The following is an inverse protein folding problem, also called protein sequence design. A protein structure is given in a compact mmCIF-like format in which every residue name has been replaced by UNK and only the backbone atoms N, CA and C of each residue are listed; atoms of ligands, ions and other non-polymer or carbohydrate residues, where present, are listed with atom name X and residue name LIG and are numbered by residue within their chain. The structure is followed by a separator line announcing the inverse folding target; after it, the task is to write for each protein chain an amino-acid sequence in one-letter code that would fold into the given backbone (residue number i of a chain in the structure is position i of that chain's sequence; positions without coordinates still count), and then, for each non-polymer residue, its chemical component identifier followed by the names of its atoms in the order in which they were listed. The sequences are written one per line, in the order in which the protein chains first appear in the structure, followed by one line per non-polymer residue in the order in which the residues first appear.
data_IF_391738439396
#
_entry.id   IF_391738439396
#
_cell.length_a   1.000
_cell.length_b   1.000
_cell.length_c   1.000
_cell.angle_alpha   90.00
_cell.angle_beta   90.00
_cell.angle_gamma   90.00
#
_symmetry.space_group_name_H-M   'P 1'
#
loop_
_entity.id
_entity.type
_entity.pdbx_description
1 polymer ?
#
# COMPACT_ATOMS: atom_id res chain seq x y z
N UNK A 1 -2.51 2.73 -14.26
CA UNK A 1 -2.29 2.44 -13.46
C UNK A 1 -2.75 3.49 -12.61
N UNK A 2 -3.10 3.55 -11.14
CA UNK A 2 -3.89 4.41 -10.54
C UNK A 2 -2.97 5.07 -9.17
N UNK A 3 -2.80 6.00 -8.97
CA UNK A 3 -2.10 6.62 -8.01
C UNK A 3 -3.52 7.36 -6.89
N UNK A 4 -2.99 7.09 -5.74
CA UNK A 4 -3.33 7.50 -4.78
C UNK A 4 -2.97 7.51 -3.14
N UNK A 5 -3.27 9.08 -2.40
CA UNK A 5 -2.68 9.61 -1.03
C UNK A 5 -3.59 8.96 0.28
N UNK A 6 -2.87 8.37 1.30
CA UNK A 6 -3.07 8.20 2.20
C UNK A 6 -4.14 9.54 3.20
N UNK A 7 -3.27 10.95 2.44
CA UNK A 7 -4.43 11.92 3.83
C UNK A 7 -4.70 12.69 2.43
N UNK A 8 -5.26 13.41 2.28
CA UNK A 8 -6.30 14.48 1.20
C UNK A 8 -5.28 15.51 0.97
N UNK A 9 -4.74 16.25 2.24
CA UNK A 9 -4.34 17.70 2.48
C UNK A 9 -2.74 17.33 2.18
N UNK A 10 -2.11 18.61 1.71
CA UNK A 10 -0.43 18.12 0.91
C UNK A 10 -0.07 18.49 2.70
N UNK A 11 1.46 18.38 2.77
CA UNK A 11 2.42 18.02 3.46
C UNK A 11 3.89 18.43 2.77
N UNK A 12 4.59 19.11 3.51
CA UNK A 12 6.03 19.39 2.62
C UNK A 12 7.57 18.16 3.30
N UNK A 13 6.82 17.41 3.98
CA UNK A 13 7.48 16.05 4.58
C UNK A 13 6.48 15.08 5.40
N UNK A 14 6.92 14.12 5.15
CA UNK A 14 6.20 13.15 5.87
C UNK A 14 6.06 13.53 7.22
N UNK A 15 7.51 13.56 8.02
CA UNK A 15 7.72 14.35 9.52
C UNK A 15 6.60 14.92 9.67
N UNK A 16 6.30 15.45 9.02
CA UNK A 16 5.11 16.53 9.67
C UNK A 16 3.41 16.08 10.28
N UNK A 17 3.36 15.12 9.95
CA UNK A 17 2.08 13.61 10.10
C UNK A 17 2.19 13.37 11.41
N UNK A 18 1.77 12.97 12.35
CA UNK A 18 1.25 12.33 13.55
C UNK A 18 1.16 11.24 13.52
N UNK A 19 1.50 9.86 14.25
CA UNK A 19 0.90 8.26 13.91
C UNK A 19 -0.38 8.60 13.64
N UNK A 20 -1.14 9.22 14.65
CA UNK A 20 -2.26 9.45 14.77
C UNK A 20 -3.79 10.07 13.76
N UNK A 21 -2.80 11.04 13.06
CA UNK A 21 -3.02 11.51 11.70
C UNK A 21 -3.02 10.31 10.66
N UNK A 22 -1.65 9.65 10.00
CA UNK A 22 -1.38 9.20 9.53
C UNK A 22 -2.41 7.76 9.91
N UNK A 23 -2.41 7.35 10.66
CA UNK A 23 -3.85 6.53 10.84
C UNK A 23 -4.78 6.50 10.68
N UNK A 24 -5.57 7.52 11.33
CA UNK A 24 -6.81 8.30 10.77
C UNK A 24 -7.10 8.18 9.19
N UNK A 25 -6.23 8.76 8.60
CA UNK A 25 -6.61 8.49 6.65
C UNK A 25 -6.82 7.16 6.39
N UNK A 26 -6.70 6.02 6.93
CA UNK A 26 -6.73 4.91 6.57
C UNK A 26 -8.37 4.40 6.35
N UNK A 27 -9.05 4.65 6.74
CA UNK A 27 -10.24 4.78 6.77
C UNK A 27 -10.45 4.84 4.87
N UNK A 28 -10.34 6.29 4.86
CA UNK A 28 -10.66 6.62 3.48
C UNK A 28 -9.74 5.80 2.23
N UNK A 29 -8.64 5.33 2.53
CA UNK A 29 -7.76 4.44 1.81
C UNK A 29 -8.69 3.30 1.62
N UNK A 30 -9.41 3.10 2.64
CA UNK A 30 -10.09 1.78 2.62
C UNK A 30 -10.74 1.07 1.80
N UNK A 31 -11.79 2.80 2.18
CA UNK A 31 -12.88 2.36 1.13
C UNK A 31 -12.65 3.16 -0.51
N UNK A 32 -11.44 3.39 -0.84
CA UNK A 32 -10.88 3.54 -2.67
C UNK A 32 -10.34 2.43 -2.62
N UNK A 33 -10.18 1.36 -1.94
CA UNK A 33 -9.55 0.25 -2.08
C UNK A 33 -10.74 -0.71 -2.50
N UNK A 34 -11.33 -0.79 -1.37
CA UNK A 34 -12.92 -1.54 -1.69
C UNK A 34 -13.98 -1.07 -2.87
N UNK A 35 -14.17 0.42 -3.46
CA UNK A 35 -14.35 1.31 -4.50
C UNK A 35 -14.10 0.71 -5.89
N UNK A 36 -12.79 0.57 -5.47
CA UNK A 36 -11.89 0.57 -7.03
C UNK A 36 -11.29 -0.92 -7.51
N UNK A 37 -11.65 -2.12 -6.41
CA UNK A 37 -11.05 -3.14 -5.98
C UNK A 37 -9.84 -3.48 -7.05
N UNK A 38 -9.15 -3.23 -6.88
CA UNK A 38 -7.68 -3.39 -7.57
C UNK A 38 -6.99 -4.39 -7.22
N UNK A 39 -6.26 -5.22 -8.20
CA UNK A 39 -5.88 -6.46 -8.09
C UNK A 39 -4.78 -6.16 -7.17
N UNK A 40 -3.90 -5.16 -7.04
CA UNK A 40 -3.35 -5.11 -5.88
C UNK A 40 -3.25 -3.69 -5.04
N UNK A 41 -2.21 -3.32 -4.53
CA UNK A 41 -2.01 -2.36 -4.04
C UNK A 41 -0.59 -1.98 -3.27
N UNK A 42 -0.31 -1.25 -3.91
CA UNK A 42 1.58 -0.88 -3.60
C UNK A 42 1.45 0.21 -2.80
N UNK A 43 2.65 0.15 -1.43
CA UNK A 43 2.54 1.48 -0.89
C UNK A 43 4.09 1.62 -0.78
N UNK A 44 4.24 3.01 -1.16
CA UNK A 44 5.43 3.87 -1.22
C UNK A 44 6.00 4.35 -0.13
N UNK A 45 6.80 3.32 0.50
CA UNK A 45 7.28 3.38 2.15
C UNK A 45 6.64 3.08 3.62
N UNK A 46 7.63 2.61 4.15
CA UNK A 46 7.22 1.74 5.45
C UNK A 46 6.29 2.73 6.30
N UNK A 47 6.38 3.67 6.64
CA UNK A 47 5.39 4.42 7.39
C UNK A 47 3.72 4.70 6.81
N UNK A 48 3.53 4.48 5.74
CA UNK A 48 2.32 3.98 5.10
C UNK A 48 1.81 3.20 5.55
N UNK A 49 2.00 1.98 5.51
CA UNK A 49 2.05 0.51 5.97
C UNK A 49 2.26 0.70 7.08
N UNK A 50 2.66 1.12 8.03
CA UNK A 50 2.68 0.78 9.41
C UNK A 50 1.20 1.56 9.80
N UNK A 51 1.02 2.67 8.97
CA UNK A 51 -0.11 3.38 9.45
C UNK A 51 -1.91 2.30 9.33
N UNK A 52 -1.40 1.52 8.52
CA UNK A 52 -2.83 1.06 7.64
C UNK A 52 -2.69 -0.11 8.34
N UNK A 53 -1.25 -0.70 8.90
CA UNK A 53 -1.38 -2.01 9.97
C UNK A 53 -1.82 -1.67 11.67
N UNK A 54 -1.62 -0.54 11.56
CA UNK A 54 -2.24 -0.10 13.00
C UNK A 54 -3.30 0.29 13.32
N UNK A 55 -3.97 0.96 12.28
CA UNK A 55 -5.43 1.07 12.39
C UNK A 55 -6.26 -0.98 11.95
N UNK A 56 -5.59 -1.30 11.25
CA UNK A 56 -6.39 -2.66 10.61
C UNK A 56 -6.18 -3.41 12.17
N UNK A 57 -5.15 -3.52 12.88
CA UNK A 57 -4.50 -4.49 13.99
C UNK A 57 -4.55 -4.20 15.11
N UNK A 58 -4.68 -2.67 15.70
CA UNK A 58 -4.66 -2.02 16.55
C UNK A 58 -2.87 -2.35 17.16
N UNK A 59 -1.91 -2.81 16.56
CA UNK A 59 -1.14 -2.86 17.15
C UNK A 59 0.75 -2.54 16.08
N UNK A 60 1.61 -2.66 16.21
CA UNK A 60 2.88 -1.90 15.31
C UNK A 60 3.49 -2.91 14.68
N UNK A 61 3.94 -2.90 13.34
CA UNK A 61 4.55 -3.68 12.37
C UNK A 61 5.69 -3.57 12.69
N UNK A 62 6.59 -4.89 12.37
CA UNK A 62 8.46 -5.14 12.19
C UNK A 62 8.62 -5.59 11.12
N UNK A 63 7.76 -6.15 10.21
CA UNK A 63 7.66 -6.67 8.77
C UNK A 63 7.62 -5.62 7.57
N UNK A 64 8.77 -5.62 7.10
CA UNK A 64 9.02 -4.86 5.63
C UNK A 64 8.85 -5.44 4.14
N UNK A 65 8.55 -6.40 4.43
CA UNK A 65 8.93 -6.63 2.54
C UNK A 65 7.94 -7.74 1.63
N UNK A 66 6.94 -8.36 2.69
CA UNK A 66 6.14 -9.17 2.16
C UNK A 66 4.95 -9.60 3.26
N UNK A 67 3.77 -9.18 3.05
CA UNK A 67 2.57 -9.63 3.95
C UNK A 67 1.58 -10.66 3.27
N UNK A 68 1.07 -11.75 3.35
CA UNK A 68 0.16 -12.75 2.69
C UNK A 68 -1.52 -12.47 3.20
N UNK A 69 -1.72 -11.00 3.05
CA UNK A 69 -2.94 -10.19 3.69
C UNK A 69 -3.49 -9.39 2.53
N UNK A 70 -4.50 -9.52 1.54
CA UNK A 70 -4.95 -8.72 0.83
C UNK A 70 -5.92 -7.70 1.34
N UNK A 71 -5.56 -6.66 1.56
CA UNK A 71 -6.91 -5.28 1.64
C UNK A 71 -7.62 -5.73 1.08
N UNK A 72 -8.65 -4.75 2.19
CA UNK A 72 -10.71 -4.87 1.49
C UNK A 72 -10.73 -6.13 1.21
N UNK A 73 -10.37 -7.23 1.54
CA UNK A 73 -11.38 -8.47 1.24
C UNK A 73 -12.52 -8.59 2.25
N UNK A 74 -13.40 -8.78 1.84
CA UNK A 74 -15.44 -9.05 2.32
C UNK A 74 -14.75 -9.82 4.05
N UNK A 75 -15.67 -9.29 4.59
CA UNK A 75 -15.51 -9.81 6.10
C UNK A 75 -16.11 -11.35 5.86
N UNK A 76 -17.70 -11.25 5.64
CA UNK A 76 -19.14 -11.76 5.69
C UNK A 76 -18.90 -12.81 4.41
N UNK A 77 -17.91 -13.51 3.86
CA UNK A 77 -18.10 -14.81 2.79
C UNK A 77 -18.85 -14.11 1.41
N UNK A 78 -19.22 -13.08 1.53
CA UNK A 78 -19.79 -12.26 0.25
C UNK A 78 -18.69 -12.32 -0.88
N UNK A 79 -18.84 -13.11 -1.86
CA UNK A 79 -18.16 -13.16 -3.08
C UNK A 79 -18.06 -11.83 -3.54
N UNK A 80 -17.43 -10.55 -3.55
CA UNK A 80 -16.80 -9.37 -4.18
C UNK A 80 -16.85 -9.85 -6.01
N UNK A 81 -17.67 -8.83 -6.53
CA UNK A 81 -16.70 -9.18 -8.38
C UNK A 81 -15.56 -8.15 -8.33
N UNK A 82 -14.69 -8.16 -9.51
CA UNK A 82 -14.01 -6.83 -10.07
C UNK A 82 -14.51 -6.43 -10.78
N UNK A 83 -14.03 -4.92 -11.34
CA UNK A 83 -14.70 -4.45 -12.45
C UNK A 83 -14.61 -5.04 -13.96
N UNK A 84 -14.48 -6.71 -13.93
CA UNK A 84 -14.18 -7.74 -14.84
C UNK A 84 -15.01 -8.61 -14.71
N UNK A 85 -15.71 -8.47 -13.39
CA UNK A 85 -16.83 -9.60 -13.17
C UNK A 85 -15.87 -10.98 -12.75
N UNK A 86 -15.10 -10.85 -12.31
CA UNK A 86 -14.32 -11.98 -11.37
C UNK A 86 -14.45 -12.01 -10.17
N UNK A 87 -14.19 -13.37 -9.15
CA UNK A 87 -14.23 -12.82 -7.84
C UNK A 87 -12.75 -12.17 -7.40
N UNK A 88 -13.48 -11.03 -6.48
CA UNK A 88 -12.41 -10.51 -5.44
C UNK A 88 -11.75 -10.97 -4.11
N UNK A 89 -10.91 -11.24 -4.46
CA UNK A 89 -10.60 -11.75 -2.73
C UNK A 89 -9.31 -10.57 -1.83
N UNK A 90 -10.14 -9.25 -2.34
CA UNK A 90 -8.96 -8.17 -1.77
C UNK A 90 -7.91 -7.62 -2.37
N UNK A 91 -7.32 -6.50 -2.07
CA UNK A 91 -5.94 -6.49 -2.87
C UNK A 91 -4.53 -7.08 -2.21
N UNK A 92 -4.05 -7.56 -3.29
CA UNK A 92 -3.04 -7.99 -2.63
C UNK A 92 -1.71 -6.97 -2.06
N UNK A 93 -1.26 -6.73 -1.35
CA UNK A 93 -0.80 -5.58 -0.75
C UNK A 93 1.29 -5.49 -0.98
N UNK A 94 2.09 -4.86 -1.75
CA UNK A 94 3.03 -4.67 -1.81
C UNK A 94 3.57 -3.65 -1.23
N UNK A 95 4.90 -3.58 -0.32
CA UNK A 95 5.57 -2.38 0.42
C UNK A 95 6.53 -2.15 -0.50
N UNK A 96 6.98 -0.78 -0.90
CA UNK A 96 8.12 -0.85 -1.57
C UNK A 96 8.72 0.48 -0.84
N UNK A 97 10.11 0.91 -1.23
CA UNK A 97 10.80 2.08 -0.32
C UNK A 97 10.08 3.44 -0.95
N UNK A 98 10.19 4.61 0.34
CA UNK A 98 10.63 5.64 -0.53
C UNK A 98 11.06 6.14 -2.01
N UNK A 99 10.31 6.69 -2.76
CA UNK A 99 10.68 6.72 -3.46
C UNK A 99 11.26 8.60 -3.35
N UNK A 100 11.21 8.83 -2.21
CA UNK A 100 12.04 10.75 -2.17
C UNK A 100 13.42 10.45 -1.70
N UNK A 101 14.14 11.68 -2.58
CA UNK A 101 15.51 11.58 -2.45
C UNK A 101 16.20 11.92 -0.92
N UNK A 102 15.10 11.68 0.14
CA UNK A 102 15.27 12.24 1.73
C UNK A 102 15.85 10.93 2.05
N UNK A 103 15.32 10.05 0.92
CA UNK A 103 15.37 8.03 1.88
C UNK A 103 16.65 7.66 1.53
N UNK A 104 18.06 8.23 2.28
CA UNK A 104 19.51 8.24 2.10
C UNK A 104 19.63 7.43 2.42
N UNK A 105 19.11 6.07 2.67
CA UNK A 105 19.87 4.99 3.41
C UNK A 105 19.86 3.55 2.01
N UNK A 106 19.27 3.88 0.95
CA UNK A 106 19.82 3.25 -0.05
C UNK A 106 20.36 3.68 -1.15
N UNK A 107 21.10 2.81 -1.96
CA UNK A 107 21.46 3.32 -3.17
C UNK A 107 20.57 3.09 -4.65
N UNK A 108 20.90 3.94 -5.81
CA UNK A 108 19.98 3.60 -6.39
C UNK A 108 19.89 1.77 -7.13
N UNK A 109 21.05 1.35 -7.00
CA UNK A 109 20.82 0.12 -7.44
C UNK A 109 19.78 -1.02 -6.63
N UNK A 110 20.28 -0.65 -5.38
CA UNK A 110 19.42 -1.58 -4.19
C UNK A 110 17.44 -0.92 -4.41
N UNK A 111 17.72 0.17 -4.64
CA UNK A 111 15.61 0.69 -4.99
C UNK A 111 15.63 -0.01 -6.46
N UNK A 112 16.59 -0.01 -7.44
CA UNK A 112 16.05 -0.68 -8.76
C UNK A 112 15.55 -2.12 -8.46
N UNK A 113 16.67 -2.71 -7.52
CA UNK A 113 16.30 -4.30 -7.47
C UNK A 113 15.05 -4.52 -6.56
N UNK A 114 14.87 -3.62 -5.72
CA UNK A 114 13.26 -3.89 -4.57
C UNK A 114 12.13 -3.76 -5.73
N UNK A 115 12.59 -2.66 -6.49
CA UNK A 115 11.25 -2.46 -7.38
C UNK A 115 11.20 -2.96 -8.17
N UNK A 116 12.32 -3.97 -8.85
CA UNK A 116 12.68 -5.14 -9.97
C UNK A 116 11.65 -6.27 -9.20
N UNK A 117 11.86 -6.61 -7.64
CA UNK A 117 11.73 -7.34 -7.19
C UNK A 117 10.32 -8.05 -6.72
N UNK A 118 9.77 -6.52 -6.97
CA UNK A 118 8.16 -6.20 -6.95
C UNK A 118 7.35 -6.19 -8.07
N UNK A 119 8.11 -5.48 -9.31
CA UNK A 119 7.52 -6.00 -10.51
C UNK A 119 7.34 -7.27 -11.09
N UNK A 120 8.40 -8.44 -10.38
CA UNK A 120 8.47 -9.62 -10.97
C UNK A 120 7.97 -10.76 -10.16
N UNK A 121 7.10 -10.02 -8.70
CA UNK A 121 6.22 -11.17 -7.98
C UNK A 121 5.10 -11.28 -9.22
N UNK A 122 4.17 -10.16 -9.85
CA UNK A 122 3.21 -10.30 -10.99
C UNK A 122 3.82 -9.72 -11.92
N UNK A 123 4.20 -10.34 -13.20
CA UNK A 123 5.00 -10.04 -14.79
C UNK A 123 4.11 -8.74 -15.10
N UNK A 124 3.83 -7.27 -14.59
CA UNK A 124 2.63 -6.69 -15.65
C UNK A 124 3.10 -5.14 -14.54
N UNK A 125 3.94 -5.16 -13.58
CA UNK A 125 3.88 -3.49 -12.49
C UNK A 125 5.39 -2.78 -12.86
N UNK A 126 6.42 -3.01 -13.83
CA UNK A 126 7.43 -2.50 -13.95
C UNK A 126 7.16 -1.78 -15.49
N UNK A 127 7.15 -0.54 -15.52
CA UNK A 127 6.87 0.91 -16.35
C UNK A 127 7.13 0.63 -17.67
N UNK A 128 6.41 1.07 -18.57
CA UNK A 128 6.60 2.36 -19.37
C UNK A 128 6.42 3.45 -18.28
#
# INVERSE_FOLDING_TARGET
MGNTNLLGRPTKTTSELSKQEMTGGTPALDAKIRRSKPEAVCFVGKGIWEAVWRWRYGRDIYIYIYIDENLGKSVDGVEELDSRGRVWKGAAVFMTTSTSGLAASLSLQEEKAIWKAHCLVRKRWCLY
#
